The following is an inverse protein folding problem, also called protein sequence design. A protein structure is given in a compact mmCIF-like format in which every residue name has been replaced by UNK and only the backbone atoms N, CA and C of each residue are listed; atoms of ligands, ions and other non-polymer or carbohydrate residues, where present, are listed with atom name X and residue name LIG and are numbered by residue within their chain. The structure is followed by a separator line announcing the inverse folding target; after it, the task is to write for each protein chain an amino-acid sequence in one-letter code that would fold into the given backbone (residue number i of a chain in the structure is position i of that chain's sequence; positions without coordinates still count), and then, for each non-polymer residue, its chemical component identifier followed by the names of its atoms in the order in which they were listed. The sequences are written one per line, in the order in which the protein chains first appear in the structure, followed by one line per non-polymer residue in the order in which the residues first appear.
data_IF_470933237699
#
_entry.id   IF_470933237699
#
_cell.length_a   1.000
_cell.length_b   1.000
_cell.length_c   1.000
_cell.angle_alpha   90.00
_cell.angle_beta   90.00
_cell.angle_gamma   90.00
#
_symmetry.space_group_name_H-M   'P 1'
#
loop_
_entity.id
_entity.type
_entity.pdbx_description
1 polymer ?
#
# COMPACT_ATOMS: atom_id res chain seq x y z
N UNK A 1 33.86 -12.24 11.03
CA UNK A 1 32.90 -11.84 9.65
C UNK A 1 32.61 -10.59 9.81
N UNK A 2 32.72 -9.87 9.13
CA UNK A 2 31.67 -8.76 9.21
C UNK A 2 30.62 -8.63 7.91
N UNK A 3 29.89 -8.34 8.63
CA UNK A 3 28.22 -7.93 7.36
C UNK A 3 28.18 -6.54 7.16
N UNK A 4 28.36 -6.58 5.27
CA UNK A 4 28.43 -5.32 4.72
C UNK A 4 26.85 -4.70 4.82
N UNK A 5 26.68 -3.25 4.86
CA UNK A 5 25.25 -3.31 4.82
C UNK A 5 25.14 -2.82 3.57
N UNK A 6 24.48 -3.53 3.34
CA UNK A 6 23.83 -3.36 1.41
C UNK A 6 22.40 -2.21 1.77
N UNK A 7 22.58 -1.40 0.96
CA UNK A 7 21.82 0.01 0.90
C UNK A 7 20.40 -0.13 -0.25
N UNK A 8 19.67 -0.33 -0.19
CA UNK A 8 19.30 -0.40 -1.08
C UNK A 8 18.36 1.08 -1.75
N UNK A 9 18.55 1.09 -2.90
CA UNK A 9 18.14 2.67 -3.70
C UNK A 9 16.34 3.03 -4.15
N UNK A 10 16.33 1.57 -4.55
CA UNK A 10 14.95 1.43 -5.66
C UNK A 10 14.17 0.04 -4.76
N UNK A 11 12.72 0.41 -4.80
CA UNK A 11 11.96 -0.74 -4.64
C UNK A 11 11.52 -2.13 -4.76
N UNK A 12 12.01 -2.61 -3.97
CA UNK A 12 12.39 -4.21 -4.12
C UNK A 12 10.56 -4.61 -4.03
N UNK A 13 10.16 -5.30 -5.19
CA UNK A 13 8.76 -5.89 -4.12
C UNK A 13 8.83 -7.07 -3.55
N UNK A 14 9.91 -7.94 -3.75
CA UNK A 14 10.02 -9.65 -3.17
C UNK A 14 10.21 -9.11 -1.17
N UNK A 15 10.82 -7.70 -1.10
CA UNK A 15 10.74 -7.23 0.34
C UNK A 15 9.75 -6.45 0.95
N UNK A 16 8.87 -6.30 0.08
CA UNK A 16 7.37 -5.80 0.62
C UNK A 16 7.03 -7.09 1.68
N UNK A 17 7.01 -6.72 2.84
CA UNK A 17 6.02 -7.51 3.90
C UNK A 17 4.42 -7.08 3.83
N UNK A 18 3.55 -7.56 4.56
CA UNK A 18 1.85 -7.04 4.96
C UNK A 18 2.11 -6.26 5.62
N UNK A 19 1.56 -5.46 4.82
CA UNK A 19 1.11 -3.66 5.87
C UNK A 19 1.98 -2.76 4.82
N UNK A 20 3.08 -3.25 4.50
CA UNK A 20 4.04 -2.22 3.35
C UNK A 20 3.81 -1.47 2.82
N UNK A 21 3.81 -0.06 3.16
CA UNK A 21 3.70 0.80 1.51
C UNK A 21 4.88 1.38 0.94
N UNK A 22 4.89 1.47 0.06
CA UNK A 22 5.71 2.58 -0.87
C UNK A 22 5.19 3.87 -1.81
N UNK A 23 5.66 4.92 -1.30
CA UNK A 23 5.54 6.01 -2.32
C UNK A 23 5.39 5.99 -3.28
N UNK A 24 4.90 6.57 -4.04
CA UNK A 24 5.32 6.15 -5.84
C UNK A 24 5.95 7.77 -6.21
N UNK A 25 7.30 7.52 -6.98
CA UNK A 25 7.93 9.00 -7.30
C UNK A 25 7.66 9.71 -8.03
N UNK A 26 6.78 9.38 -9.24
CA UNK A 26 5.96 9.82 -9.95
C UNK A 26 3.87 10.00 -9.41
N UNK A 27 3.60 9.92 -7.96
CA UNK A 27 2.51 10.62 -7.42
C UNK A 27 2.23 11.53 -7.95
N UNK A 28 0.64 11.08 -8.21
CA UNK A 28 0.11 11.94 -9.01
C UNK A 28 -0.15 11.51 -10.69
N UNK A 29 1.08 11.56 -11.27
CA UNK A 29 1.14 11.54 -12.85
C UNK A 29 0.41 10.28 -13.33
N UNK A 30 -0.10 9.30 -12.64
CA UNK A 30 -1.30 8.52 -13.39
C UNK A 30 -2.13 8.03 -12.37
N UNK A 31 -3.36 7.53 -13.79
CA UNK A 31 -4.80 7.12 -12.57
C UNK A 31 -5.62 8.32 -13.18
N UNK A 32 -6.68 8.29 -12.61
CA UNK A 32 -7.78 9.48 -12.76
C UNK A 32 -7.15 10.64 -12.19
N UNK A 33 -7.44 11.79 -13.12
CA UNK A 33 -6.99 13.43 -12.97
C UNK A 33 -7.20 13.51 -11.68
N UNK A 34 -8.51 13.14 -11.33
CA UNK A 34 -9.21 14.01 -9.51
C UNK A 34 -8.58 13.04 -7.97
N UNK A 35 -8.76 11.64 -8.65
CA UNK A 35 -8.09 10.58 -7.50
C UNK A 35 -6.99 9.63 -8.04
N UNK A 36 -5.34 10.30 -8.74
CA UNK A 36 -4.27 9.74 -9.11
C UNK A 36 -3.97 8.43 -8.11
N UNK A 37 -3.28 7.77 -9.15
CA UNK A 37 -2.43 7.19 -8.36
C UNK A 37 -1.19 7.43 -7.44
N UNK A 38 -1.08 6.89 -5.88
CA UNK A 38 -0.09 7.68 -4.71
C UNK A 38 0.77 6.65 -4.43
N UNK A 39 0.73 5.61 -4.38
CA UNK A 39 1.50 4.46 -3.64
C UNK A 39 0.73 2.97 -3.90
N UNK A 40 2.02 2.19 -3.83
CA UNK A 40 1.88 0.75 -3.75
C UNK A 40 1.68 0.26 -2.39
N UNK A 41 1.19 -0.32 -1.68
CA UNK A 41 0.27 -0.67 -0.60
C UNK A 41 0.86 -2.83 -0.15
N UNK A 42 1.35 -3.39 -0.16
CA UNK A 42 1.25 -4.45 0.23
C UNK A 42 -0.08 -5.15 1.30
N UNK A 43 -0.75 -5.85 1.05
CA UNK A 43 -2.11 -6.33 1.54
C UNK A 43 -2.29 -6.35 3.05
N UNK A 44 -2.18 -5.88 4.09
CA UNK A 44 -2.30 -5.92 5.70
C UNK A 44 -2.66 -7.56 5.70
N UNK A 45 -3.78 -8.53 5.06
CA UNK A 45 -4.05 -9.41 5.81
C UNK A 45 -2.89 -10.44 4.82
N UNK A 46 -2.79 -10.24 3.55
CA UNK A 46 -2.36 -11.26 2.58
C UNK A 46 -1.34 -11.11 1.73
N UNK A 47 -0.40 -10.00 2.09
CA UNK A 47 1.03 -9.37 1.25
C UNK A 47 0.58 -9.28 -0.50
N UNK A 48 -0.41 -9.38 -0.95
CA UNK A 48 -1.08 -9.25 -2.09
C UNK A 48 -1.18 -7.55 -2.42
N UNK A 49 0.16 -7.35 -3.60
CA UNK A 49 0.37 -5.92 -3.72
C UNK A 49 -0.80 -5.04 -4.62
N UNK A 50 -1.36 -4.03 -4.01
CA UNK A 50 -2.03 -2.94 -5.17
C UNK A 50 -1.60 -1.45 -5.00
N UNK A 51 -2.33 -0.73 -5.75
CA UNK A 51 -2.38 0.61 -6.54
C UNK A 51 -3.23 1.27 -5.03
N UNK A 52 -2.94 2.58 -4.40
CA UNK A 52 -3.70 3.23 -3.49
C UNK A 52 -3.95 4.30 -4.29
N UNK A 53 -4.94 4.74 -4.56
CA UNK A 53 -5.42 6.03 -5.19
C UNK A 53 -4.87 7.17 -3.84
N UNK A 54 -5.33 8.95 -3.94
CA UNK A 54 -4.72 9.87 -3.12
C UNK A 54 -5.82 9.57 -2.13
N UNK A 55 -7.02 9.45 -2.75
CA UNK A 55 -8.37 9.27 -1.52
C UNK A 55 -8.47 7.87 -0.83
N UNK A 56 -7.57 7.17 -1.27
CA UNK A 56 -7.32 6.26 -0.13
C UNK A 56 -6.55 6.36 0.91
N UNK A 57 -5.01 6.89 0.17
CA UNK A 57 -3.54 7.17 0.70
C UNK A 57 -3.91 8.13 1.80
N UNK A 58 -5.32 9.08 1.93
CA UNK A 58 -5.02 10.03 2.57
C UNK A 58 -6.32 9.72 3.81
N UNK A 59 -6.82 8.56 3.57
CA UNK A 59 -8.00 7.76 4.54
C UNK A 59 -9.39 8.07 4.28
N UNK A 60 -9.67 8.90 3.15
CA UNK A 60 -10.90 9.31 3.11
C UNK A 60 -11.46 8.34 2.84
N UNK A 61 -11.30 7.67 1.49
CA UNK A 61 -12.05 5.77 1.64
C UNK A 61 -11.14 5.01 2.00
N UNK A 62 -11.89 3.86 1.82
CA UNK A 62 -11.21 2.41 2.21
C UNK A 62 -10.65 1.57 0.91
N UNK A 63 -9.51 1.24 1.53
CA UNK A 63 -8.76 -0.47 0.66
C UNK A 63 -9.90 -1.41 0.68
N UNK A 64 -10.06 -2.17 -0.68
CA UNK A 64 -10.21 -3.50 -0.23
C UNK A 64 -9.31 -4.45 -1.21
N UNK A 65 -8.56 -5.60 -0.60
CA UNK A 65 -7.55 -6.36 -1.55
C UNK A 65 -8.49 -6.88 -2.50
N UNK A 66 -7.36 -6.68 -3.61
CA UNK A 66 -8.21 -7.16 -5.01
C UNK A 66 -7.78 -8.18 -5.31
N UNK A 67 -7.47 -9.26 -4.45
CA UNK A 67 -6.87 -10.75 -4.85
C UNK A 67 -8.45 -11.69 -4.67
N UNK A 68 -8.02 -12.89 -5.43
CA UNK A 68 -8.69 -14.12 -5.37
C UNK A 68 -9.71 -14.64 -3.93
N UNK A 69 -8.58 -14.74 -2.63
CA UNK A 69 -8.56 -15.35 -1.75
C UNK A 69 -8.53 -14.19 -0.66
N UNK A 70 -8.55 -12.99 -0.69
CA UNK A 70 -8.71 -11.79 0.04
C UNK A 70 -9.82 -11.04 -0.31
N UNK A 71 -10.02 -10.78 0.98
CA UNK A 71 -11.74 -9.44 0.62
C UNK A 71 -11.59 -8.00 1.87
N UNK A 72 -10.38 -8.34 2.80
CA UNK A 72 -10.27 -7.57 3.57
C UNK A 72 -10.14 -6.24 2.95
N UNK A 73 -11.42 -5.36 3.62
CA UNK A 73 -11.68 -3.66 3.62
C UNK A 73 -10.64 -2.73 5.12
N UNK A 74 -10.21 -2.10 4.85
CA UNK A 74 -9.22 -1.16 5.71
C UNK A 74 -9.51 0.11 5.30
N UNK A 75 -8.96 1.80 6.62
CA UNK A 75 -8.72 2.62 5.99
C UNK A 75 -6.88 2.80 6.56
N UNK A 76 -6.39 4.15 5.95
CA UNK A 76 -5.20 4.73 6.75
C UNK A 76 -5.54 5.36 7.58
N UNK A 77 -4.96 5.82 9.11
CA UNK A 77 -4.97 6.84 9.50
C UNK A 77 -3.36 7.02 10.22
N UNK A 78 -3.20 8.11 9.14
CA UNK A 78 -2.21 8.74 9.41
C UNK A 78 -0.87 7.34 8.91
N UNK A 79 -0.10 7.11 9.79
CA UNK A 79 0.44 5.83 9.52
C UNK A 79 0.33 4.44 10.13
N UNK A 80 -1.23 4.63 10.58
CA UNK A 80 -1.79 3.45 11.27
C UNK A 80 -2.91 2.39 10.46
N UNK A 81 -2.99 1.13 10.03
CA UNK A 81 -4.05 0.74 8.90
C UNK A 81 -5.41 -0.06 9.99
N UNK A 82 -6.25 0.37 9.47
CA UNK A 82 -7.28 -0.18 10.68
C UNK A 82 -8.79 -1.38 9.90
N UNK A 83 -8.46 -1.86 10.03
CA UNK A 83 -9.32 -2.87 9.63
C UNK A 83 -11.05 -2.19 9.75
N UNK A 84 -11.98 -2.55 8.66
CA UNK A 84 -13.12 -2.54 8.83
C UNK A 84 -14.22 -3.69 10.15
N UNK A 85 -14.88 -3.36 11.04
CA UNK A 85 -15.01 -4.32 11.54
C UNK A 85 -16.49 -4.66 11.01
N UNK A 86 -16.43 -5.91 10.87
CA UNK A 86 -17.80 -6.92 10.77
C UNK A 86 -18.76 -6.73 11.57
N UNK A 87 -19.73 -6.18 10.56
CA UNK A 87 -21.32 -5.28 11.31
C UNK A 87 -21.61 -6.90 11.57
#
# INVERSE_FOLDING_TARGET
MQEELETLEAWIPEQMEPGTMFVLENAGKAGDQNNPYWAVLACPSCGSLGLITLAQYSGVQSMICGSDNCSSEYFLHGDEIQFRKPH
#
